data_IF_438657919559
#
_entry.id   IF_438657919559
#
_cell.length_a   1.000
_cell.length_b   1.000
_cell.length_c   1.000
_cell.angle_alpha   90.00
_cell.angle_beta   90.00
_cell.angle_gamma   90.00
#
_symmetry.space_group_name_H-M   'P 1'
#
loop_
_entity.id
_entity.type
_entity.pdbx_description
1 polymer ?
#
# COMPACT_ATOMS: atom_id res chain seq x y z
N UNK A 1 -11.27 -3.90 -10.17
CA UNK A 1 -9.82 -3.71 -9.00
C UNK A 1 -9.47 -2.53 -9.37
N UNK A 2 -8.72 -2.49 -10.39
CA UNK A 2 -7.79 -0.72 -11.02
C UNK A 2 -8.68 0.66 -11.08
N UNK A 3 -10.13 -0.02 -11.48
CA UNK A 3 -10.75 0.86 -11.63
C UNK A 3 -11.42 1.46 -10.49
N UNK A 4 -11.80 0.75 -9.48
CA UNK A 4 -12.29 0.64 -7.78
C UNK A 4 -11.27 1.65 -7.13
N UNK A 5 -10.21 1.33 -7.19
CA UNK A 5 -8.82 2.13 -6.24
C UNK A 5 -8.75 3.48 -7.40
N UNK A 6 -8.46 3.23 -8.43
CA UNK A 6 -8.55 4.87 -9.02
C UNK A 6 -9.70 5.38 -8.74
N UNK A 7 -10.91 5.54 -8.81
CA UNK A 7 -11.97 6.14 -8.61
C UNK A 7 -12.26 6.27 -7.15
N UNK A 8 -11.54 5.30 -6.10
CA UNK A 8 -12.38 5.71 -4.67
C UNK A 8 -11.39 5.76 -4.06
N UNK A 9 -9.88 5.64 -4.56
CA UNK A 9 -8.59 6.00 -3.23
C UNK A 9 -7.95 7.37 -4.39
N UNK A 10 -7.51 6.91 -5.13
CA UNK A 10 -6.75 7.36 -6.15
C UNK A 10 -6.67 8.69 -6.07
N UNK A 11 -7.74 8.77 -7.39
CA UNK A 11 -8.15 10.10 -7.82
C UNK A 11 -8.45 10.87 -6.35
N UNK A 12 -9.06 10.65 -5.58
CA UNK A 12 -9.77 11.82 -4.22
C UNK A 12 -8.34 11.87 -3.68
N UNK A 13 -7.60 11.31 -3.77
CA UNK A 13 -6.00 12.00 -2.85
C UNK A 13 -5.27 12.30 -3.99
N UNK A 14 -5.63 12.42 -5.17
CA UNK A 14 -4.44 13.07 -6.22
C UNK A 14 -2.94 12.02 -6.33
N UNK A 15 -3.29 11.12 -5.84
CA UNK A 15 -2.35 9.88 -5.98
C UNK A 15 -2.34 9.52 -7.47
N UNK A 16 -1.70 10.27 -8.48
CA UNK A 16 -1.48 10.06 -10.06
C UNK A 16 -0.80 9.06 -10.43
N UNK A 17 0.06 8.63 -9.73
CA UNK A 17 1.43 7.89 -10.03
C UNK A 17 1.04 6.23 -9.27
N UNK A 18 -0.03 6.05 -8.48
CA UNK A 18 -0.41 4.55 -8.06
C UNK A 18 -1.09 4.06 -8.81
N UNK A 19 -0.69 2.79 -9.16
CA UNK A 19 -1.76 2.02 -10.19
C UNK A 19 -0.82 0.58 -10.01
N UNK A 20 -1.73 -0.31 -10.61
CA UNK A 20 -1.03 -1.77 -10.96
C UNK A 20 0.45 -2.22 -12.26
N UNK A 21 0.45 -0.48 -12.75
CA UNK A 21 1.65 -0.54 -13.84
C UNK A 21 2.13 1.00 -14.00
N UNK A 22 3.02 0.92 -14.24
CA UNK A 22 3.41 2.51 -14.31
C UNK A 22 2.69 3.32 -15.60
N UNK A 23 2.43 4.63 -15.20
CA UNK A 23 1.23 5.49 -16.10
C UNK A 23 1.97 5.23 -17.68
N UNK A 24 1.42 5.07 -18.77
CA UNK A 24 1.82 5.68 -20.04
C UNK A 24 2.82 7.37 -19.94
N UNK A 25 3.76 7.02 -20.32
CA UNK A 25 5.25 8.15 -20.06
C UNK A 25 5.46 8.55 -18.70
N UNK A 26 5.44 7.97 -17.62
CA UNK A 26 6.23 7.77 -16.61
C UNK A 26 7.13 6.66 -16.25
N UNK A 27 7.65 5.45 -17.95
CA UNK A 27 8.34 4.69 -17.58
C UNK A 27 9.84 5.83 -17.91
N UNK A 28 10.30 6.24 -18.27
CA UNK A 28 11.69 7.15 -17.75
C UNK A 28 11.81 7.71 -16.01
N UNK A 29 11.52 7.82 -15.41
CA UNK A 29 11.41 8.12 -13.93
C UNK A 29 11.04 6.75 -13.03
N UNK A 30 10.66 5.97 -13.71
CA UNK A 30 10.53 4.21 -13.37
C UNK A 30 11.68 3.55 -12.74
N UNK A 31 12.33 3.38 -11.72
CA UNK A 31 13.46 2.63 -11.14
C UNK A 31 13.23 1.10 -11.00
N UNK A 32 14.23 0.40 -11.18
CA UNK A 32 14.33 -0.83 -11.43
C UNK A 32 14.36 -1.59 -10.24
N UNK A 33 14.21 -2.87 -9.68
CA UNK A 33 14.04 -3.24 -8.53
C UNK A 33 15.29 -4.40 -8.17
N UNK A 34 15.47 -4.00 -7.07
CA UNK A 34 16.70 -5.12 -6.61
C UNK A 34 16.71 -5.63 -5.75
N UNK A 35 17.16 -6.93 -5.35
CA UNK A 35 17.71 -7.83 -4.47
C UNK A 35 18.97 -7.76 -4.18
N UNK A 36 19.41 -8.49 -2.64
CA UNK A 36 20.69 -8.93 -2.36
C UNK A 36 20.80 -9.87 -2.73
N UNK A 37 22.24 -9.94 -3.97
CA UNK A 37 22.70 -11.24 -4.87
C UNK A 37 23.44 -11.95 -3.35
N UNK A 38 23.46 -13.53 -3.58
CA UNK A 38 24.61 -14.38 -2.95
C UNK A 38 25.41 -14.03 -2.89
N UNK A 39 26.68 -12.95 -3.78
CA UNK A 39 27.91 -12.61 -3.24
C UNK A 39 27.72 -11.56 -2.44
N UNK A 40 26.86 -10.55 -1.79
CA UNK A 40 27.20 -9.58 -1.57
C UNK A 40 26.88 -8.15 -2.05
N UNK A 41 26.51 -8.52 -3.82
CA UNK A 41 26.24 -8.09 -4.71
C UNK A 41 24.79 -7.22 -5.07
N UNK A 42 23.99 -5.89 -5.76
CA UNK A 42 23.22 -6.27 -6.18
C UNK A 42 22.45 -6.94 -7.31
N UNK A 43 21.46 -7.61 -7.28
CA UNK A 43 20.96 -8.22 -8.57
C UNK A 43 19.60 -7.23 -9.12
N UNK A 44 19.86 -7.11 -10.32
CA UNK A 44 18.34 -6.52 -10.94
C UNK A 44 17.39 -7.85 -10.99
N UNK A 45 16.33 -7.55 -10.51
CA UNK A 45 14.73 -8.62 -10.14
C UNK A 45 13.93 -7.88 -11.56
N UNK A 46 13.97 -6.40 -11.49
CA UNK A 46 12.92 -5.88 -12.73
C UNK A 46 13.59 -4.76 -13.34
N UNK A 47 13.68 -4.85 -14.34
CA UNK A 47 14.13 -3.60 -15.25
C UNK A 47 12.71 -2.47 -15.25
N UNK A 48 13.14 -1.51 -15.52
CA UNK A 48 11.96 -0.38 -15.54
C UNK A 48 10.84 -0.73 -16.97
N UNK A 49 11.47 -1.36 -17.61
CA UNK A 49 10.48 -1.56 -18.75
C UNK A 49 10.18 -3.13 -18.50
N UNK A 50 10.26 -3.61 -17.38
CA UNK A 50 9.55 -5.09 -16.82
C UNK A 50 8.42 -5.19 -16.56
N UNK A 51 8.07 -6.04 -14.95
CA UNK A 51 6.44 -6.48 -15.00
C UNK A 51 5.96 -5.80 -14.59
N UNK A 52 6.22 -4.50 -14.29
CA UNK A 52 5.20 -3.23 -14.30
C UNK A 52 5.12 -1.87 -15.31
N UNK A 53 5.77 -2.26 -16.42
CA UNK A 53 5.88 -1.36 -17.43
C UNK A 53 3.97 -1.51 -18.45
N UNK A 54 3.68 -2.80 -18.05
CA UNK A 54 2.18 -2.97 -18.40
C UNK A 54 1.34 -3.77 -17.27
N UNK A 55 0.35 -3.53 -17.23
CA UNK A 55 -1.00 -4.24 -16.09
C UNK A 55 -1.07 -5.02 -16.31
N UNK A 56 -0.75 -6.27 -14.90
CA UNK A 56 -0.97 -7.65 -14.59
C UNK A 56 -1.92 -8.61 -15.29
N UNK A 57 -1.66 -9.61 -15.65
CA UNK A 57 -2.79 -10.39 -15.88
C UNK A 57 -4.10 -10.34 -14.80
N UNK A 58 -3.36 -10.47 -13.52
CA UNK A 58 -4.36 -10.69 -12.64
C UNK A 58 -4.04 -9.49 -11.73
N UNK A 59 -4.43 -8.15 -11.16
CA UNK A 59 -4.46 -7.54 -10.56
C UNK A 59 -4.84 -8.31 -8.43
N UNK A 60 -4.15 -7.70 -7.75
CA UNK A 60 -4.30 -8.43 -6.23
C UNK A 60 -4.37 -7.43 -5.36
N UNK A 61 -5.55 -7.75 -5.00
CA UNK A 61 -5.52 -6.67 -3.42
C UNK A 61 -4.30 -7.28 -2.21
N UNK A 62 -3.63 -7.74 -2.54
CA UNK A 62 -2.66 -8.45 -1.38
C UNK A 62 -1.21 -7.66 -2.08
N UNK A 63 -1.24 -7.07 -2.93
CA UNK A 63 0.01 -6.50 -3.69
C UNK A 63 0.49 -6.39 -5.14
N UNK A 64 1.36 -5.65 -4.99
CA UNK A 64 1.69 -5.15 -6.87
C UNK A 64 1.17 -3.84 -7.34
N UNK A 65 0.99 -2.84 -6.32
CA UNK A 65 1.46 -1.85 -7.04
C UNK A 65 2.29 -1.11 -6.75
N UNK A 66 2.85 -0.06 -8.01
CA UNK A 66 3.77 0.73 -7.85
C UNK A 66 3.13 2.05 -7.26
N UNK A 67 4.48 3.22 -7.04
CA UNK A 67 3.54 4.47 -6.37
C UNK A 67 4.66 5.40 -6.44
N UNK A 68 4.61 6.40 -6.21
CA UNK A 68 5.67 7.32 -5.48
C UNK A 68 5.57 7.91 -4.21
N UNK A 69 6.79 8.44 -3.70
CA UNK A 69 6.72 8.65 -2.06
C UNK A 69 5.34 9.85 -1.97
N UNK A 70 5.54 10.78 -2.83
CA UNK A 70 4.38 11.69 -2.46
C UNK A 70 2.80 11.27 -2.73
N UNK A 71 2.50 10.51 -3.73
CA UNK A 71 1.27 9.52 -3.37
C UNK A 71 1.44 8.66 -2.30
N UNK A 72 1.89 8.41 -1.99
CA UNK A 72 1.84 7.16 -0.36
C UNK A 72 1.97 8.55 0.75
N UNK A 73 2.99 9.79 0.74
CA UNK A 73 2.62 10.15 1.90
C UNK A 73 0.98 11.08 1.64
N UNK A 74 0.14 10.95 0.65
CA UNK A 74 -1.06 11.66 0.88
C UNK A 74 -2.43 10.50 1.07
N UNK A 75 -1.67 8.99 1.26
CA UNK A 75 -2.62 8.10 1.41
C UNK A 75 -1.82 8.15 3.14
N UNK A 76 -0.87 8.43 3.55
CA UNK A 76 -0.59 8.22 5.19
C UNK A 76 -1.20 9.39 5.70
N UNK A 77 -1.61 10.73 5.12
CA UNK A 77 -1.93 11.95 6.00
C UNK A 77 -3.45 11.89 5.76
N UNK A 78 -4.22 10.98 4.74
CA UNK A 78 -5.72 10.58 4.69
C UNK A 78 -6.01 9.61 5.70
N UNK A 79 -4.97 8.90 6.46
CA UNK A 79 -5.37 8.05 7.64
C UNK A 79 -4.94 8.65 8.74
N UNK A 80 -4.06 9.47 8.97
CA UNK A 80 -4.16 10.79 9.70
C UNK A 80 -4.93 11.71 10.18
N UNK A 81 -5.80 11.79 8.82
CA UNK A 81 -6.56 12.83 9.27
C UNK A 81 -8.24 12.27 9.29
N UNK A 82 -8.28 10.63 9.52
CA UNK A 82 -9.53 10.03 9.88
C UNK A 82 -10.33 10.12 9.03
N UNK A 83 -9.97 10.03 7.52
CA UNK A 83 -10.25 9.71 6.85
C UNK A 83 -11.11 10.70 5.52
N UNK A 84 -10.19 12.68 5.56
CA UNK A 84 -10.31 13.18 4.63
C UNK A 84 -9.12 13.21 4.08
N UNK A 85 -8.99 13.82 2.69
CA UNK A 85 -8.04 14.19 2.02
C UNK A 85 -7.66 15.58 2.09
N UNK A 86 -6.68 15.91 1.20
CA UNK A 86 -6.04 17.21 1.79
C UNK A 86 -7.07 18.56 1.46
N UNK A 87 -7.71 18.51 0.32
CA UNK A 87 -8.76 19.45 0.07
C UNK A 87 -10.43 19.09 0.81
N UNK A 88 -10.21 18.58 1.89
CA UNK A 88 -11.39 18.13 3.18
C UNK A 88 -12.39 16.94 2.28
N UNK A 89 -12.52 16.28 1.14
CA UNK A 89 -12.80 15.04 0.87
C UNK A 89 -12.74 13.98 1.32
N UNK A 90 -14.25 13.55 1.85
CA UNK A 90 -13.94 12.44 2.81
C UNK A 90 -13.52 10.64 2.01
N UNK A 91 -12.99 10.32 2.59
CA UNK A 91 -12.60 8.96 1.66
C UNK A 91 -13.09 7.97 2.10
N UNK A 92 -12.22 7.99 3.37
CA UNK A 92 -13.62 6.92 4.99
C UNK A 92 -13.92 7.89 5.93
N UNK A 93 -14.91 6.43 6.49
CA UNK A 93 -15.28 7.11 7.81
C UNK A 93 -13.85 7.13 8.32
N UNK A 94 -14.26 8.50 9.61
CA UNK A 94 -13.03 8.12 10.62
C UNK A 94 -13.26 6.67 11.71
N UNK A 95 -14.48 6.20 12.00
CA UNK A 95 -14.76 5.20 12.14
C UNK A 95 -14.34 3.80 11.34
N UNK A 96 -13.87 3.58 10.21
CA UNK A 96 -13.33 2.80 9.73
C UNK A 96 -12.05 3.07 9.78
N UNK A 97 -11.66 3.99 10.19
CA UNK A 97 -10.00 4.12 10.30
C UNK A 97 -9.50 3.83 11.63
N UNK A 98 -9.97 4.51 12.34
CA UNK A 98 -10.17 4.03 13.90
C UNK A 98 -9.98 2.20 13.83
N UNK A 99 -10.91 1.67 13.20
CA UNK A 99 -11.01 0.32 13.36
C UNK A 99 -9.67 -0.74 12.24
N UNK A 100 -9.46 0.26 11.25
CA UNK A 100 -8.31 -0.63 10.84
C UNK A 100 -6.76 -0.31 11.60
N UNK A 101 -6.64 0.61 12.29
CA UNK A 101 -5.52 1.27 13.10
C UNK A 101 -6.16 0.71 14.66
N UNK A 102 -6.71 0.05 14.98
CA UNK A 102 -7.12 -0.80 16.43
C UNK A 102 -6.95 -2.31 16.34
N UNK A 103 -5.92 -2.61 17.31
CA UNK A 103 -6.53 -4.49 17.73
C UNK A 103 -7.91 -4.62 17.81
N UNK A 104 -8.33 -5.76 16.53
CA UNK A 104 -9.11 -6.38 16.16
C UNK A 104 -9.45 -7.75 16.96
N UNK A 105 -8.47 -8.26 17.52
CA UNK A 105 -8.08 -10.29 18.17
C UNK A 105 -8.41 -10.06 19.92
N UNK A 106 -9.07 -10.78 19.85
CA UNK A 106 -8.94 -11.08 21.08
C UNK A 106 -7.61 -11.67 21.68
N UNK A 107 -7.39 -11.89 23.02
CA UNK A 107 -6.26 -12.18 23.89
C UNK A 107 -6.09 -14.08 23.15
N UNK A 108 -6.34 -14.49 23.08
CA UNK A 108 -6.35 -15.34 22.67
C UNK A 108 -6.14 -16.34 21.21
N UNK A 109 -6.63 -15.19 20.32
CA UNK A 109 -6.27 -14.84 18.77
C UNK A 109 -5.21 -14.74 18.70
N UNK A 110 -4.76 -13.38 19.99
CA UNK A 110 -3.38 -12.58 19.55
C UNK A 110 -1.92 -14.01 19.76
N UNK A 111 -1.91 -14.44 20.95
CA UNK A 111 -1.72 -15.54 21.64
C UNK A 111 -1.61 -16.95 20.19
N UNK A 112 -2.66 -17.03 19.79
CA UNK A 112 -2.32 -17.93 18.81
C UNK A 112 -1.79 -17.31 17.25
N UNK A 113 -1.83 -16.28 16.95
CA UNK A 113 -1.24 -15.98 15.59
C UNK A 113 0.40 -15.69 15.88
N UNK A 114 1.25 -15.77 17.13
CA UNK A 114 2.49 -15.24 17.18
C UNK A 114 3.14 -15.66 15.74
N UNK A 115 3.25 -16.25 15.19
CA UNK A 115 3.87 -17.20 13.91
C UNK A 115 4.27 -15.44 13.01
N UNK A 116 2.49 -14.95 12.80
CA UNK A 116 2.15 -13.88 11.72
C UNK A 116 2.81 -12.40 12.15
N UNK A 117 2.18 -12.42 13.67
CA UNK A 117 2.16 -11.18 14.25
C UNK A 117 3.58 -10.56 15.01
N UNK A 118 4.28 -11.42 15.33
CA UNK A 118 5.84 -11.29 15.89
C UNK A 118 5.31 -10.49 17.65
N UNK A 119 3.99 -10.68 18.05
CA UNK A 119 3.65 -10.14 19.57
C UNK A 119 2.71 -8.66 18.94
N UNK A 120 2.48 -8.34 17.93
CA UNK A 120 1.77 -7.57 17.82
C UNK A 120 0.90 -7.30 17.46
N UNK A 121 -0.48 -6.63 17.56
CA UNK A 121 -1.79 -7.13 17.18
C UNK A 121 -2.30 -7.15 15.86
N UNK A 122 -4.08 -7.04 15.07
CA UNK A 122 -3.74 -7.39 13.68
C UNK A 122 -5.42 -6.08 13.36
N UNK A 123 -5.36 -4.99 13.22
CA UNK A 123 -6.76 -3.95 12.87
C UNK A 123 -6.69 -4.60 11.25
N UNK A 124 -8.25 -3.89 10.89
CA UNK A 124 -8.90 -4.27 9.91
C UNK A 124 -7.85 -3.54 8.76
N UNK A 125 -6.59 -2.63 8.49
CA UNK A 125 -5.74 -1.90 8.00
C UNK A 125 -4.77 -2.12 7.84
N UNK A 126 -3.93 -3.68 9.09
CA UNK A 126 -2.81 -4.19 8.89
C UNK A 126 -2.14 -4.49 10.78
N UNK A 127 -0.90 -4.88 10.35
CA UNK A 127 -0.01 -4.82 12.04
C UNK A 127 -1.11 -3.61 12.97
N UNK A 128 -0.73 -3.46 14.52
CA UNK A 128 -0.76 -2.49 14.96
C UNK A 128 0.05 -3.14 16.39
N UNK A 129 0.91 -1.81 16.80
CA UNK A 129 1.21 -2.22 18.29
C UNK A 129 0.35 -2.21 19.10
N UNK A 130 0.57 -3.33 20.14
CA UNK A 130 -0.09 -3.66 21.40
C UNK A 130 0.97 -2.93 22.80
N UNK A 131 0.88 -2.09 22.82
CA UNK A 131 1.67 -1.66 24.14
C UNK A 131 1.27 -0.54 25.04
#
# INVERSE_FOLDING_TARGET
LPEYLAERLFEPLGMRDTGFSVAPGALDRFTGHYRAGEGGGWELVDAPDGQWSSPPAFPSGAGGLVSTVDDWYAFGRMLLAEGLADDGRRVLTGESVRQMVTDQLTPDQRAASGLFTEGQGWGFGGSVDVE
#
